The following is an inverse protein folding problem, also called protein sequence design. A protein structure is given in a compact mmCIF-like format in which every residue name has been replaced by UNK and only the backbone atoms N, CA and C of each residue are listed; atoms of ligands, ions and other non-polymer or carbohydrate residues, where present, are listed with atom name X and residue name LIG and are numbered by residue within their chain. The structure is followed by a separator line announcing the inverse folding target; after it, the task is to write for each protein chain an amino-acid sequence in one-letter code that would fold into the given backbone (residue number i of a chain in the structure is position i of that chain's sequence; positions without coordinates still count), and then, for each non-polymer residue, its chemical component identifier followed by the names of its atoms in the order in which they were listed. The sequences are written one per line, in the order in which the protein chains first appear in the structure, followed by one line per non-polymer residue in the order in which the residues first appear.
data_IF_392638808731
#
_entry.id   IF_392638808731
#
_cell.length_a   1.000
_cell.length_b   1.000
_cell.length_c   1.000
_cell.angle_alpha   90.00
_cell.angle_beta   90.00
_cell.angle_gamma   90.00
#
_symmetry.space_group_name_H-M   'P 1'
#
loop_
_entity.id
_entity.type
_entity.pdbx_description
1 polymer ?
#
# COMPACT_ATOMS: atom_id res chain seq x y z
N UNK A 1 -20.64 5.90 -2.35
CA UNK A 1 -21.15 5.06 -1.66
C UNK A 1 -20.71 4.71 0.11
N UNK A 2 -21.41 4.92 1.18
CA UNK A 2 -21.05 4.75 2.73
C UNK A 2 -19.62 3.85 2.79
N UNK A 3 -19.71 2.44 2.16
CA UNK A 3 -18.82 1.37 2.52
C UNK A 3 -17.40 1.93 1.63
N UNK A 4 -17.18 2.67 0.51
CA UNK A 4 -15.76 2.96 -0.03
C UNK A 4 -14.64 3.53 1.01
N UNK A 5 -15.03 4.41 1.95
CA UNK A 5 -14.05 5.24 3.03
C UNK A 5 -14.13 3.66 3.59
N UNK A 6 -14.50 2.96 4.53
CA UNK A 6 -14.77 2.01 5.23
C UNK A 6 -13.04 1.35 4.36
N UNK A 7 -13.79 0.54 3.52
CA UNK A 7 -13.10 -0.63 1.86
C UNK A 7 -11.40 0.31 2.22
N UNK A 8 -11.48 1.57 1.81
CA UNK A 8 -10.05 1.78 2.08
C UNK A 8 -9.38 1.61 3.15
N UNK A 9 -9.92 2.06 4.29
CA UNK A 9 -9.27 2.38 5.71
C UNK A 9 -8.91 0.73 5.94
N UNK A 10 -9.67 -0.07 5.67
CA UNK A 10 -9.60 -1.74 6.08
C UNK A 10 -8.17 -1.83 5.30
N UNK A 11 -8.28 -1.79 4.07
CA UNK A 11 -6.98 -1.96 3.48
C UNK A 11 -5.73 -1.05 3.59
N UNK A 12 -5.98 -0.19 4.44
CA UNK A 12 -4.30 0.15 4.81
C UNK A 12 -4.14 -0.46 6.10
N UNK A 13 -4.95 -1.02 6.77
CA UNK A 13 -4.91 -1.22 8.22
C UNK A 13 -4.10 -3.11 7.42
N UNK A 14 -4.56 -3.72 6.39
CA UNK A 14 -3.95 -4.80 5.52
C UNK A 14 -2.81 -4.62 5.15
N UNK A 15 -2.73 -3.31 4.42
CA UNK A 15 -0.94 -3.05 4.34
C UNK A 15 -0.16 -2.73 5.12
N UNK A 16 -0.32 -2.21 6.65
CA UNK A 16 0.10 -1.66 7.09
C UNK A 16 0.82 -3.66 7.74
N UNK A 17 -0.46 -4.30 8.05
CA UNK A 17 -0.34 -5.62 8.98
C UNK A 17 0.55 -6.99 7.83
N UNK A 18 0.58 -6.84 6.35
CA UNK A 18 1.24 -7.40 5.55
C UNK A 18 2.84 -7.43 5.88
N UNK A 19 3.41 -6.06 6.50
CA UNK A 19 4.78 -6.07 6.73
C UNK A 19 5.17 -7.07 7.55
N UNK A 20 4.72 -7.54 8.62
CA UNK A 20 4.74 -8.72 9.39
C UNK A 20 5.18 -10.10 8.73
N UNK A 21 4.58 -9.98 7.68
CA UNK A 21 4.31 -11.49 7.10
C UNK A 21 5.34 -11.84 6.13
N UNK A 22 6.07 -12.80 6.04
CA UNK A 22 7.01 -12.54 5.10
C UNK A 22 6.93 -12.33 3.76
N UNK A 23 7.70 -12.02 3.05
CA UNK A 23 7.47 -11.68 1.64
C UNK A 23 7.93 -12.44 0.69
N UNK A 24 9.09 -12.75 0.44
CA UNK A 24 10.91 -13.45 -0.29
C UNK A 24 11.46 -14.07 0.67
N UNK A 25 11.46 -15.27 0.29
CA UNK A 25 12.47 -16.40 0.94
C UNK A 25 13.87 -16.62 -0.04
N UNK A 26 14.92 -16.26 0.53
CA UNK A 26 16.19 -15.90 -0.28
C UNK A 26 16.85 -17.06 -0.02
N UNK A 27 16.85 -18.33 -0.87
CA UNK A 27 17.55 -19.39 -1.17
C UNK A 27 18.80 -19.49 -0.71
N UNK A 28 19.76 -18.67 -1.08
CA UNK A 28 21.15 -18.51 -1.02
C UNK A 28 21.22 -18.04 0.78
N UNK A 29 20.55 -17.51 1.19
CA UNK A 29 20.73 -16.87 2.92
C UNK A 29 20.15 -17.66 4.23
N UNK A 30 18.95 -18.19 3.26
CA UNK A 30 18.37 -19.58 3.84
C UNK A 30 17.27 -18.59 4.86
N UNK A 31 17.03 -16.97 4.34
CA UNK A 31 15.92 -16.66 5.31
C UNK A 31 15.29 -16.24 4.96
N UNK A 32 14.12 -15.81 5.50
CA UNK A 32 12.94 -14.92 4.79
C UNK A 32 12.95 -13.18 5.09
N UNK A 33 12.89 -12.71 4.06
CA UNK A 33 12.60 -11.07 3.99
C UNK A 33 11.30 -10.85 4.16
N UNK A 34 10.91 -9.68 5.28
CA UNK A 34 9.94 -9.06 5.90
C UNK A 34 10.14 -7.68 4.96
N UNK A 35 8.65 -6.94 5.63
CA UNK A 35 8.59 -5.87 4.63
C UNK A 35 9.45 -4.86 6.33
N UNK A 36 10.10 -5.52 7.51
CA UNK A 36 10.59 -4.78 8.42
C UNK A 36 11.76 -5.58 8.49
N UNK A 37 12.70 -6.72 8.18
CA UNK A 37 13.63 -7.15 7.82
C UNK A 37 14.16 -7.78 6.78
N UNK A 38 15.38 -6.82 6.37
CA UNK A 38 15.88 -7.15 5.39
C UNK A 38 17.73 -7.32 6.08
N UNK A 39 18.61 -8.70 5.28
CA UNK A 39 19.59 -8.94 5.68
C UNK A 39 20.59 -7.95 5.65
N UNK A 40 21.39 -7.31 6.58
CA UNK A 40 22.09 -6.09 6.64
C UNK A 40 21.71 -4.96 5.80
N UNK A 41 20.75 -4.42 5.94
CA UNK A 41 19.61 -3.73 5.71
C UNK A 41 19.20 -3.48 3.70
N UNK A 42 20.06 -4.04 2.96
CA UNK A 42 20.27 -4.00 1.94
C UNK A 42 19.05 -3.66 0.81
N UNK A 43 17.73 -4.16 1.58
CA UNK A 43 16.41 -3.76 0.94
C UNK A 43 15.71 -2.73 1.33
N UNK A 44 16.20 -2.28 2.80
CA UNK A 44 15.48 -1.23 3.45
C UNK A 44 14.37 -1.74 4.55
N UNK A 45 13.49 -1.00 5.04
CA UNK A 45 12.66 -1.46 6.02
C UNK A 45 11.29 -0.63 5.30
N UNK A 46 10.55 -1.69 3.71
CA UNK A 46 9.32 -0.97 3.19
C UNK A 46 8.26 -1.06 4.30
N UNK A 47 8.47 -1.67 5.36
CA UNK A 47 6.60 -1.83 5.87
C UNK A 47 6.44 -0.15 6.84
N UNK A 48 8.02 0.56 7.01
CA UNK A 48 7.69 1.83 8.09
C UNK A 48 7.14 2.69 6.99
N UNK A 49 7.17 2.70 5.79
CA UNK A 49 7.22 3.55 4.86
C UNK A 49 5.50 3.46 4.38
N UNK A 50 5.38 2.18 4.47
CA UNK A 50 3.68 1.72 4.66
C UNK A 50 2.86 2.33 5.66
N UNK A 51 3.36 1.55 6.66
CA UNK A 51 3.14 2.51 7.61
C UNK A 51 2.35 4.20 7.84
N UNK A 52 3.58 4.52 8.20
CA UNK A 52 3.87 6.28 7.53
C UNK A 52 2.60 6.52 6.18
N UNK A 53 2.60 5.88 5.52
CA UNK A 53 1.33 6.40 4.57
C UNK A 53 0.01 6.46 4.43
N UNK A 54 0.04 5.07 5.32
CA UNK A 54 -1.26 4.05 5.41
C UNK A 54 -2.03 5.30 6.71
N UNK A 55 -1.19 5.94 7.62
CA UNK A 55 -1.96 6.84 8.82
C UNK A 55 -2.11 8.21 7.85
N UNK A 56 -1.45 8.55 7.03
CA UNK A 56 -1.78 9.60 6.14
C UNK A 56 -3.30 9.75 5.20
N UNK A 57 -2.86 8.31 4.75
CA UNK A 57 -4.08 8.30 3.92
C UNK A 57 -5.61 7.72 4.60
N UNK A 58 -5.48 7.19 5.91
CA UNK A 58 -6.48 6.95 6.88
C UNK A 58 -7.01 8.40 7.27
N UNK A 59 -6.20 9.14 7.74
CA UNK A 59 -6.69 10.20 8.11
C UNK A 59 -7.91 11.39 6.99
N UNK A 60 -7.40 11.12 5.88
CA UNK A 60 -7.94 11.82 4.39
C UNK A 60 -8.75 11.24 3.80
N UNK A 61 -9.31 9.19 4.56
CA UNK A 61 -10.50 9.04 4.28
C UNK A 61 -11.23 9.55 5.29
N UNK A 62 -11.20 10.27 6.59
CA UNK A 62 -12.09 10.43 7.62
C UNK A 62 -12.69 11.77 7.57
N UNK A 63 -11.99 12.71 6.46
CA UNK A 63 -12.28 13.92 6.35
C UNK A 63 -13.26 14.10 5.15
N UNK A 64 -14.47 14.54 5.03
CA UNK A 64 -15.05 14.53 4.39
C UNK A 64 -15.29 16.17 3.19
N UNK A 65 -14.29 16.34 3.08
CA UNK A 65 -13.65 17.55 2.18
C UNK A 65 -13.28 17.40 0.89
N UNK A 66 -13.98 17.59 -0.07
CA UNK A 66 -13.22 17.89 -1.36
C UNK A 66 -12.02 17.52 -2.03
N UNK A 67 -11.53 18.76 -1.34
CA UNK A 67 -9.81 18.78 -0.46
C UNK A 67 -9.13 17.56 -0.29
N UNK A 68 -9.50 17.12 0.81
CA UNK A 68 -8.93 15.80 1.74
C UNK A 68 -8.87 14.99 0.46
N UNK A 69 -9.89 14.90 -0.54
CA UNK A 69 -10.47 13.96 -1.09
C UNK A 69 -9.18 13.41 -2.69
N UNK A 70 -8.75 14.76 -2.90
CA UNK A 70 -7.86 15.27 -3.90
C UNK A 70 -6.34 14.93 -3.06
N UNK A 71 -6.14 15.15 -1.84
CA UNK A 71 -4.71 14.11 -1.43
C UNK A 71 -4.96 13.07 -0.99
N UNK A 72 -6.29 12.46 -1.00
CA UNK A 72 -5.98 10.97 -0.50
C UNK A 72 -5.95 10.28 -1.41
N UNK A 73 -6.23 10.73 -2.74
CA UNK A 73 -6.10 9.93 -4.43
C UNK A 73 -4.62 10.27 -4.37
N UNK A 74 -3.48 11.93 -4.40
CA UNK A 74 -2.46 11.73 -4.21
C UNK A 74 -1.67 10.87 -3.66
N UNK A 75 -1.95 10.36 -2.21
CA UNK A 75 -1.42 10.01 -1.38
C UNK A 75 -1.64 8.23 -1.75
N UNK A 76 -2.76 7.60 -2.25
CA UNK A 76 -3.28 6.46 -2.56
C UNK A 76 -2.25 6.02 -3.97
N UNK A 77 -2.27 6.76 -4.73
CA UNK A 77 -1.05 6.72 -6.10
C UNK A 77 0.31 6.34 -5.25
N UNK A 78 0.69 7.46 -4.27
CA UNK A 78 2.39 7.43 -4.12
C UNK A 78 2.32 6.14 -2.99
N UNK A 79 1.26 5.60 -2.56
CA UNK A 79 1.15 4.48 -1.68
C UNK A 79 1.55 2.82 -2.77
N UNK A 80 0.74 3.24 -4.36
CA UNK A 80 0.55 2.03 -4.66
C UNK A 80 2.19 1.93 -5.67
N UNK A 81 2.24 3.84 -6.43
CA UNK A 81 3.88 3.90 -6.97
C UNK A 81 5.24 2.81 -5.97
N UNK A 82 5.10 3.49 -4.40
CA UNK A 82 5.57 2.45 -3.76
C UNK A 82 5.56 0.75 -3.45
N UNK A 83 4.73 0.47 -3.75
CA UNK A 83 4.54 -1.25 -3.36
C UNK A 83 5.07 -1.59 -5.05
N UNK A 84 4.89 -1.45 -6.12
CA UNK A 84 4.68 -1.13 -7.43
C UNK A 84 6.82 -1.42 -7.65
N UNK A 85 7.64 -0.13 -7.14
CA UNK A 85 8.47 -0.42 -6.58
C UNK A 85 9.32 -1.30 -5.45
N UNK A 86 8.80 -1.61 -4.57
CA UNK A 86 9.05 -2.90 -3.40
C UNK A 86 8.73 -3.68 -3.82
N UNK A 87 7.81 -4.28 -4.55
CA UNK A 87 7.57 -5.67 -5.45
C UNK A 87 8.69 -5.79 -7.06
N UNK A 88 9.05 -5.33 -7.34
CA UNK A 88 10.03 -5.26 -8.36
C UNK A 88 11.44 -5.67 -7.56
N UNK A 89 11.63 -4.84 -6.50
CA UNK A 89 13.12 -5.02 -5.60
C UNK A 89 13.17 -6.38 -4.90
N UNK A 90 12.12 -6.69 -4.48
CA UNK A 90 12.05 -7.54 -3.51
C UNK A 90 11.93 -8.85 -4.29
N UNK A 91 10.99 -9.22 -5.66
CA UNK A 91 10.96 -10.16 -6.64
C UNK A 91 12.27 -10.33 -7.56
N UNK A 92 12.89 -9.09 -7.48
CA UNK A 92 14.01 -9.12 -8.51
C UNK A 92 15.28 -10.28 -8.19
N UNK A 93 15.80 -10.99 -9.33
CA UNK A 93 16.67 -11.71 -9.02
C UNK A 93 18.05 -11.68 -8.99
N UNK A 94 19.37 -11.80 -7.87
CA UNK A 94 20.32 -10.79 -8.07
C UNK A 94 21.60 -11.98 -8.15
N UNK A 95 22.62 -12.01 -8.92
CA UNK A 95 23.56 -13.08 -8.84
C UNK A 95 23.02 -14.58 -9.48
N UNK A 96 21.71 -14.57 -10.25
CA UNK A 96 21.40 -15.83 -10.76
C UNK A 96 20.91 -16.49 -10.04
N UNK A 97 20.08 -16.16 -8.58
CA UNK A 97 19.30 -16.98 -7.84
C UNK A 97 18.12 -15.87 -7.83
N UNK A 98 16.84 -16.68 -8.07
CA UNK A 98 15.74 -15.82 -8.10
C UNK A 98 14.90 -15.92 -6.12
N UNK A 99 14.17 -15.01 -5.88
CA UNK A 99 13.97 -15.48 -4.89
C UNK A 99 12.20 -16.23 -4.89
N UNK A 100 12.06 -16.78 -3.59
CA UNK A 100 10.65 -17.74 -4.10
C UNK A 100 9.28 -16.66 -3.52
N UNK A 101 8.27 -16.05 -3.70
CA UNK A 101 7.43 -15.63 -3.77
C UNK A 101 6.73 -15.92 -2.74
N UNK A 102 6.49 -15.15 -1.73
CA UNK A 102 5.53 -15.56 -0.80
C UNK A 102 4.37 -15.37 -0.79
N UNK A 103 3.16 -15.20 -0.28
CA UNK A 103 1.70 -14.45 -0.44
C UNK A 103 1.52 -13.39 0.35
N UNK A 104 2.88 -13.18 1.15
CA UNK A 104 2.41 -11.44 1.73
C UNK A 104 2.82 -10.47 0.65
N UNK A 105 3.75 -10.83 -0.44
CA UNK A 105 4.26 -9.53 -1.47
C UNK A 105 3.06 -9.36 -2.47
N UNK A 106 2.43 -10.46 -2.67
CA UNK A 106 0.90 -10.18 -3.58
C UNK A 106 -0.44 -9.54 -2.23
N UNK A 107 -0.28 -10.22 -1.36
CA UNK A 107 -1.08 -9.31 -0.31
C UNK A 107 -0.93 -7.69 -0.14
N UNK A 108 -0.03 -7.27 0.08
CA UNK A 108 1.17 -6.11 0.25
C UNK A 108 0.50 -5.20 -1.11
N UNK A 109 0.86 -5.71 -2.67
CA UNK A 109 0.33 -5.40 -3.56
C UNK A 109 -1.42 -5.58 -4.54
N UNK A 110 -2.15 -6.49 -3.80
CA UNK A 110 -3.50 -5.99 -4.01
C UNK A 110 -4.30 -4.96 -2.96
N UNK A 111 -3.34 -5.12 -1.62
CA UNK A 111 -4.03 -3.78 -0.67
C UNK A 111 -3.68 -2.85 -0.99
N UNK A 112 -2.20 -2.42 -1.89
CA UNK A 112 -2.60 -0.78 -2.54
C UNK A 112 -3.04 -0.69 -3.88
N UNK A 113 -3.41 -1.57 -4.69
CA UNK A 113 -4.60 -1.57 -6.05
C UNK A 113 -5.53 -1.43 -5.30
N UNK A 114 -6.65 -2.21 -3.81
CA UNK A 114 -7.78 -1.75 -3.36
C UNK A 114 -7.48 -0.70 -2.88
N UNK A 115 -6.46 0.41 -2.28
CA UNK A 115 -6.44 1.85 -1.60
C UNK A 115 -6.64 2.41 -2.26
N UNK A 116 -5.99 2.38 -4.01
CA UNK A 116 -6.25 3.39 -5.55
C UNK A 116 -7.74 3.48 -5.51
N UNK A 117 -7.84 2.13 -5.85
CA UNK A 117 -9.59 1.72 -6.55
C UNK A 117 -10.43 2.32 -5.23
N UNK A 118 -10.65 2.19 -4.27
CA UNK A 118 -11.03 3.14 -2.96
C UNK A 118 -11.00 4.66 -3.08
N UNK A 119 -9.96 5.10 -3.65
CA UNK A 119 -9.65 6.34 -3.40
C UNK A 119 -10.52 7.12 -4.39
N UNK A 120 -10.60 6.18 -5.82
CA UNK A 120 -11.23 6.93 -7.39
C UNK A 120 -12.65 7.52 -7.19
N UNK A 121 -13.26 6.43 -6.29
CA UNK A 121 -14.41 6.13 -6.32
C UNK A 121 -15.51 7.60 -5.20
N UNK A 122 -16.51 8.06 -5.82
CA UNK A 122 -16.83 9.25 -5.33
C UNK A 122 -17.59 9.13 -4.16
N UNK A 123 -17.65 9.15 -3.19
CA UNK A 123 -18.46 9.90 -1.80
C UNK A 123 -19.17 10.85 -1.84
N UNK A 124 -18.91 12.26 -2.19
CA UNK A 124 -18.83 13.17 -1.93
C UNK A 124 -20.24 14.09 -2.66
N UNK A 125 -21.69 13.61 -2.52
CA UNK A 125 -22.77 14.79 -3.30
C UNK A 125 -22.02 15.54 -3.62
N UNK A 126 -21.80 16.01 -4.95
CA UNK A 126 -21.74 17.34 -5.85
C UNK A 126 -22.40 18.68 -5.20
N UNK A 127 -22.65 19.56 -4.74
CA UNK A 127 -23.59 20.47 -4.60
C UNK A 127 -24.06 20.94 -6.04
N UNK A 128 -25.53 20.58 -6.07
CA UNK A 128 -25.87 20.84 -7.72
C UNK A 128 -26.32 22.55 -7.60
N UNK A 129 -24.86 22.81 -8.54
CA UNK A 129 -25.59 23.96 -8.93
C UNK A 129 -26.79 24.71 -9.44
N UNK A 130 -27.43 24.73 -8.91
CA UNK A 130 -28.98 25.68 -8.96
C UNK A 130 -27.97 26.80 -9.85
N UNK A 131 -28.39 26.64 -11.43
CA UNK A 131 -28.05 27.29 -12.11
C UNK A 131 -29.33 28.35 -12.25
N UNK A 132 -29.07 29.29 -11.52
CA UNK A 132 -30.04 30.82 -11.47
C UNK A 132 -30.05 31.15 -13.38
#
# INVERSE_FOLDING_TARGET
MKYSQWIGILACIVISACGFFPWTYHADLKENFTGFYSKSGVYGRPGVTFIAMSIFAIAFFLIPKIWAKRWNFLFSALILAYAIKTFILYTGCYNGTCPTKLPGIWIMLLSAVTIMAMAVLPDTKVPSRNKL
#
